data_IF_006823804826
#
_entry.id   IF_006823804826
#
_cell.length_a   1.000
_cell.length_b   1.000
_cell.length_c   1.000
_cell.angle_alpha   90.00
_cell.angle_beta   90.00
_cell.angle_gamma   90.00
#
_symmetry.space_group_name_H-M   'P 1'
#
loop_
_entity.id
_entity.type
_entity.pdbx_description
1 polymer ?
#
# COMPACT_ATOMS: atom_id res chain seq x y z
N UNK A 1 -49.85 -26.58 -61.65
CA UNK A 1 -49.77 -25.59 -62.72
C UNK A 1 -49.02 -24.36 -62.13
N UNK A 2 -47.90 -24.41 -62.84
CA UNK A 2 -47.89 -22.51 -62.88
C UNK A 2 -46.67 -22.11 -61.94
N UNK A 3 -44.89 -21.93 -62.27
CA UNK A 3 -44.76 -20.66 -62.18
C UNK A 3 -43.49 -20.85 -61.13
N UNK A 4 -42.33 -21.08 -61.49
CA UNK A 4 -40.68 -20.91 -60.84
C UNK A 4 -40.44 -19.27 -61.60
N UNK A 5 -40.35 -18.34 -60.93
CA UNK A 5 -39.68 -16.93 -61.29
C UNK A 5 -38.10 -17.36 -60.78
N UNK A 6 -37.54 -16.74 -61.99
CA UNK A 6 -35.77 -17.07 -62.16
C UNK A 6 -34.94 -16.26 -61.31
N UNK A 7 -34.21 -17.11 -61.03
CA UNK A 7 -33.16 -16.59 -59.84
C UNK A 7 -32.39 -15.28 -60.27
N UNK A 8 -32.52 -14.32 -59.05
CA UNK A 8 -31.37 -13.08 -58.49
C UNK A 8 -29.89 -13.53 -58.89
N UNK A 9 -29.24 -12.91 -59.48
CA UNK A 9 -27.80 -12.87 -59.24
C UNK A 9 -26.81 -12.47 -58.09
N UNK A 10 -26.22 -12.87 -57.60
CA UNK A 10 -25.30 -13.19 -56.65
C UNK A 10 -24.14 -11.55 -56.41
N UNK A 11 -24.37 -10.85 -57.54
CA UNK A 11 -23.53 -10.14 -58.34
C UNK A 11 -24.18 -8.51 -57.65
N UNK A 12 -24.81 -7.77 -56.52
CA UNK A 12 -25.68 -6.48 -56.64
C UNK A 12 -25.02 -6.68 -54.80
N UNK A 13 -24.99 -8.10 -54.44
CA UNK A 13 -24.90 -7.73 -52.25
C UNK A 13 -23.39 -6.91 -52.16
N UNK A 14 -22.61 -6.46 -52.68
CA UNK A 14 -20.87 -6.29 -52.51
C UNK A 14 -21.00 -4.91 -52.22
N UNK A 15 -21.74 -4.16 -52.47
CA UNK A 15 -22.08 -2.38 -53.07
C UNK A 15 -22.48 -2.00 -52.01
N UNK A 16 -23.01 -1.94 -50.74
CA UNK A 16 -24.25 -2.00 -49.51
C UNK A 16 -23.05 -1.95 -48.58
N UNK A 17 -21.97 -1.88 -48.09
CA UNK A 17 -21.18 -2.39 -47.04
C UNK A 17 -19.80 -0.95 -46.79
N UNK A 18 -20.33 -0.35 -47.93
CA UNK A 18 -19.36 0.22 -47.84
C UNK A 18 -19.44 2.14 -47.46
N UNK A 19 -19.89 2.48 -46.57
CA UNK A 19 -19.98 3.66 -46.61
C UNK A 19 -21.34 4.21 -45.13
N UNK A 20 -20.54 3.44 -44.00
CA UNK A 20 -20.71 4.01 -42.34
C UNK A 20 -19.71 4.05 -41.82
N UNK A 21 -18.83 4.02 -41.90
CA UNK A 21 -16.99 3.58 -40.90
C UNK A 21 -16.86 4.94 -40.68
N UNK A 22 -16.75 6.20 -40.72
CA UNK A 22 -16.06 6.96 -40.87
C UNK A 22 -17.16 8.77 -39.75
N UNK A 23 -17.65 8.74 -38.82
CA UNK A 23 -18.21 9.90 -38.19
C UNK A 23 -18.39 9.60 -36.73
N UNK A 24 -17.39 9.27 -35.88
CA UNK A 24 -16.92 9.01 -34.63
C UNK A 24 -15.42 9.64 -34.60
N UNK A 25 -15.54 11.44 -34.49
CA UNK A 25 -14.25 11.92 -33.76
C UNK A 25 -14.09 11.70 -32.61
N UNK A 26 -13.24 10.67 -32.20
CA UNK A 26 -12.79 10.77 -31.13
C UNK A 26 -12.81 11.99 -29.63
N UNK A 27 -14.07 11.48 -28.93
CA UNK A 27 -14.30 12.11 -27.58
C UNK A 27 -13.35 11.46 -26.84
N UNK A 28 -12.21 11.00 -27.07
CA UNK A 28 -11.13 10.82 -26.17
C UNK A 28 -10.38 12.15 -25.47
N UNK A 29 -11.89 12.46 -24.04
CA UNK A 29 -11.23 13.24 -23.39
C UNK A 29 -9.91 12.91 -22.88
N UNK A 30 -9.04 13.39 -22.74
CA UNK A 30 -7.46 12.50 -21.84
C UNK A 30 -8.07 12.89 -20.73
N UNK A 31 -8.56 12.02 -20.22
CA UNK A 31 -8.27 11.72 -18.85
C UNK A 31 -6.71 11.78 -18.58
N UNK A 32 -6.75 13.17 -17.75
CA UNK A 32 -6.21 12.81 -17.24
C UNK A 32 -5.05 11.75 -16.70
N UNK A 33 -3.78 11.03 -17.38
CA UNK A 33 -3.53 10.37 -16.49
C UNK A 33 -2.93 10.58 -15.63
N UNK A 34 -3.72 10.11 -14.09
CA UNK A 34 -3.43 10.93 -13.09
C UNK A 34 -1.88 9.54 -13.12
N UNK A 35 -0.79 9.85 -13.09
CA UNK A 35 0.39 8.96 -12.68
C UNK A 35 0.08 8.86 -11.29
N UNK A 36 -0.27 7.54 -10.87
CA UNK A 36 -0.61 6.75 -10.11
C UNK A 36 0.41 7.48 -8.77
N UNK A 37 0.14 8.88 -7.94
CA UNK A 37 1.37 9.42 -7.10
C UNK A 37 1.73 7.79 -6.45
N UNK A 38 2.96 7.89 -6.94
CA UNK A 38 3.83 6.19 -6.56
C UNK A 38 4.09 6.52 -5.00
N UNK A 39 3.56 5.13 -4.62
CA UNK A 39 3.62 5.01 -3.17
C UNK A 39 4.97 4.20 -3.03
N UNK A 40 6.24 4.99 -2.26
CA UNK A 40 7.39 4.45 -1.90
C UNK A 40 6.88 3.59 -0.77
N UNK A 41 7.45 2.58 -0.66
CA UNK A 41 7.18 1.61 0.29
C UNK A 41 8.84 1.14 1.01
N UNK A 42 8.84 1.16 1.94
CA UNK A 42 10.16 0.45 2.86
C UNK A 42 9.50 -0.14 4.08
N UNK A 43 10.69 -1.07 4.48
CA UNK A 43 10.27 -2.33 5.34
C UNK A 43 11.23 -2.33 6.29
N UNK A 44 10.72 -2.82 7.69
CA UNK A 44 11.74 -3.16 9.16
C UNK A 44 10.58 -4.72 9.59
N UNK A 45 11.87 -5.55 9.37
CA UNK A 45 11.13 -6.97 9.75
C UNK A 45 12.11 -6.99 11.28
N UNK A 46 10.72 -7.56 11.85
CA UNK A 46 11.18 -7.81 13.29
C UNK A 46 10.60 -9.17 13.98
N UNK A 47 11.16 -9.91 15.10
CA UNK A 47 10.69 -10.72 15.36
C UNK A 47 10.19 -10.69 17.00
N UNK A 48 8.92 -11.21 17.02
CA UNK A 48 7.90 -10.83 18.15
C UNK A 48 7.39 -12.37 18.59
N UNK A 49 8.12 -12.59 19.84
CA UNK A 49 7.41 -14.44 20.25
C UNK A 49 7.36 -15.23 19.82
N UNK A 50 8.86 -15.44 18.52
CA UNK A 50 9.64 -16.13 17.80
C UNK A 50 8.82 -15.84 16.50
N UNK A 51 7.73 -15.38 16.21
CA UNK A 51 7.09 -15.28 15.02
C UNK A 51 7.98 -13.77 14.09
N UNK A 52 8.02 -14.07 13.28
CA UNK A 52 8.65 -12.87 12.44
C UNK A 52 7.06 -12.06 11.43
N UNK A 53 7.74 -10.80 11.56
CA UNK A 53 6.50 -9.84 11.15
C UNK A 53 7.57 -8.21 10.53
N UNK A 54 6.57 -8.23 9.19
CA UNK A 54 6.92 -7.21 8.53
C UNK A 54 6.09 -5.49 9.18
N UNK A 55 6.83 -4.52 9.13
CA UNK A 55 6.36 -3.45 9.35
C UNK A 55 6.42 -2.67 8.43
N UNK A 56 5.67 -2.39 7.30
CA UNK A 56 5.72 -1.59 6.04
C UNK A 56 5.18 -0.23 6.72
N UNK A 57 6.17 0.65 6.23
CA UNK A 57 5.98 1.81 6.23
C UNK A 57 5.74 2.62 4.71
N UNK A 58 4.56 3.41 3.90
CA UNK A 58 4.97 3.93 2.60
C UNK A 58 4.16 4.92 3.11
N UNK A 59 4.61 5.91 1.75
CA UNK A 59 4.43 7.56 1.76
C UNK A 59 4.57 7.41 -0.15
N UNK A 60 4.00 8.76 -0.10
CA UNK A 60 3.85 9.58 -1.58
C UNK A 60 5.57 9.57 -1.61
N UNK A 61 5.94 9.41 -3.15
CA UNK A 61 7.29 9.80 -3.66
C UNK A 61 8.33 10.59 -3.15
N UNK A 62 7.60 11.83 -2.96
CA UNK A 62 7.85 12.88 -2.46
C UNK A 62 8.82 12.51 -1.02
N UNK A 63 7.99 11.58 -0.25
CA UNK A 63 8.84 11.71 1.06
C UNK A 63 10.24 10.93 1.10
N UNK A 64 10.63 10.24 -0.45
CA UNK A 64 12.39 9.92 -0.84
C UNK A 64 12.81 11.37 -0.26
N UNK A 65 12.41 12.31 -1.14
CA UNK A 65 13.39 13.33 -1.15
C UNK A 65 13.05 14.17 -0.25
N UNK A 66 12.37 14.38 0.83
CA UNK A 66 12.04 15.36 1.85
C UNK A 66 12.12 14.91 3.18
N UNK A 67 12.76 12.78 3.35
CA UNK A 67 12.45 12.70 4.33
C UNK A 67 13.80 13.43 5.06
N UNK A 68 13.86 13.96 6.31
CA UNK A 68 15.19 14.91 7.01
C UNK A 68 15.56 13.84 8.15
N UNK A 69 15.06 12.57 8.51
CA UNK A 69 16.15 11.99 9.32
C UNK A 69 15.30 10.37 9.32
N UNK A 70 15.73 9.23 10.26
CA UNK A 70 15.52 8.01 9.98
C UNK A 70 14.09 8.21 10.61
N UNK A 71 13.23 7.09 10.05
CA UNK A 71 11.95 6.82 10.54
C UNK A 71 12.39 6.22 11.69
N UNK A 72 10.95 6.95 13.35
CA UNK A 72 11.36 5.76 14.18
C UNK A 72 10.21 4.99 14.56
N UNK A 73 10.55 4.16 14.85
CA UNK A 73 9.46 3.19 14.83
C UNK A 73 9.84 2.56 16.29
N UNK A 74 8.39 2.45 17.27
CA UNK A 74 8.22 2.06 18.52
C UNK A 74 7.44 0.59 18.86
N UNK A 75 7.55 -0.58 18.80
CA UNK A 75 7.04 -1.75 19.14
C UNK A 75 6.91 -1.82 20.42
N UNK A 76 5.82 -1.63 21.00
CA UNK A 76 5.44 -2.46 22.50
C UNK A 76 4.63 -3.44 22.10
N UNK A 77 4.90 -4.48 23.16
CA UNK A 77 4.66 -5.73 23.74
C UNK A 77 4.35 -5.99 24.82
N UNK A 78 3.54 -7.17 25.19
CA UNK A 78 2.96 -7.53 26.17
C UNK A 78 4.18 -7.53 27.27
N UNK A 79 4.42 -7.68 28.74
CA UNK A 79 5.38 -7.70 29.94
C UNK A 79 5.87 -9.52 29.69
N UNK A 80 7.44 -9.59 29.50
CA UNK A 80 7.91 -10.80 29.07
C UNK A 80 7.82 -11.56 28.08
N UNK A 81 7.26 -10.81 27.03
CA UNK A 81 7.02 -10.95 25.39
C UNK A 81 8.45 -10.59 24.96
N UNK A 82 9.63 -11.53 24.27
CA UNK A 82 10.46 -11.61 23.41
C UNK A 82 10.37 -10.29 22.26
N UNK A 83 11.26 -9.60 22.11
CA UNK A 83 11.01 -8.67 21.15
C UNK A 83 12.30 -8.28 20.49
N UNK A 84 12.70 -8.61 19.05
CA UNK A 84 14.15 -7.61 18.37
C UNK A 84 14.11 -7.59 16.87
N UNK A 85 14.97 -6.73 16.49
CA UNK A 85 14.82 -6.21 15.05
C UNK A 85 15.69 -7.30 14.35
N UNK A 86 14.84 -7.82 12.64
CA UNK A 86 15.70 -8.89 12.44
C UNK A 86 16.33 -8.17 11.26
N UNK A 87 16.21 -6.89 10.18
CA UNK A 87 16.43 -6.44 9.30
C UNK A 87 15.64 -5.50 8.75
N UNK A 88 16.32 -4.57 8.62
CA UNK A 88 16.05 -3.07 7.58
C UNK A 88 16.40 -2.79 6.25
N UNK A 89 15.42 -1.58 5.56
CA UNK A 89 16.05 -1.23 3.92
C UNK A 89 16.46 0.09 5.08
N UNK A 90 17.31 0.75 3.58
CA UNK A 90 17.52 2.02 3.80
C UNK A 90 16.66 2.96 4.01
N UNK A 91 15.13 3.10 4.21
CA UNK A 91 14.15 4.13 4.67
C UNK A 91 14.00 4.63 3.88
N UNK A 92 13.16 5.59 4.07
CA UNK A 92 13.04 7.05 2.84
C UNK A 92 14.14 8.14 3.07
N UNK A 93 14.70 8.45 1.84
CA UNK A 93 15.51 9.04 1.51
C UNK A 93 17.22 8.47 2.12
N UNK A 94 16.94 6.92 2.28
CA UNK A 94 18.16 6.31 2.79
C UNK A 94 18.58 6.58 4.42
N UNK A 95 18.04 7.35 5.29
CA UNK A 95 18.22 8.09 6.59
C UNK A 95 18.07 6.35 7.21
N UNK A 96 17.40 5.42 6.93
CA UNK A 96 17.33 4.03 7.48
C UNK A 96 16.05 4.24 8.34
N UNK A 97 16.36 3.49 10.19
CA UNK A 97 15.33 3.14 10.86
C UNK A 97 16.02 3.67 12.33
N UNK A 98 15.16 4.06 13.55
CA UNK A 98 15.66 3.81 14.95
C UNK A 98 14.27 3.07 15.56
N UNK A 99 14.71 1.49 15.44
CA UNK A 99 13.86 0.73 16.09
C UNK A 99 13.80 0.70 17.37
N UNK A 100 12.98 0.56 18.09
CA UNK A 100 12.93 0.42 19.74
C UNK A 100 11.89 -0.41 20.16
N UNK A 101 12.09 -1.49 21.44
CA UNK A 101 11.13 -2.19 21.67
C UNK A 101 10.63 -2.20 23.20
N UNK A 102 9.65 -1.42 23.53
CA UNK A 102 8.85 -1.37 24.89
C UNK A 102 8.00 -2.76 25.49
N UNK A 103 8.22 -2.83 26.59
CA UNK A 103 7.31 -3.55 27.06
C UNK A 103 5.72 -2.91 27.78
N UNK A 104 4.57 -3.60 27.86
CA UNK A 104 3.64 -2.99 28.14
C UNK A 104 2.47 -3.63 28.71
N UNK A 105 2.24 -3.72 30.12
CA UNK A 105 1.43 -4.52 30.88
C UNK A 105 -0.13 -4.32 30.77
N UNK A 106 -0.07 -3.42 29.38
CA UNK A 106 -1.57 -2.53 29.32
C UNK A 106 -1.89 -3.62 27.45
N UNK A 107 -1.28 -4.40 27.37
CA UNK A 107 -1.00 -5.20 26.25
C UNK A 107 -1.25 -6.30 26.80
N UNK A 108 -2.31 -7.05 25.59
CA UNK A 108 -3.18 -8.25 26.26
C UNK A 108 -1.80 -9.27 25.93
N UNK A 109 -1.37 -10.83 26.54
CA UNK A 109 -0.70 -12.00 26.03
C UNK A 109 -1.76 -13.40 26.24
N UNK A 110 -2.70 -13.46 25.41
CA UNK A 110 -3.54 -14.52 25.09
C UNK A 110 -3.04 -15.72 24.67
N UNK A 111 -3.82 -16.88 24.89
CA UNK A 111 -3.05 -17.96 24.23
C UNK A 111 -2.97 -17.93 22.48
N UNK A 112 -4.55 -17.49 21.99
CA UNK A 112 -4.89 -16.92 20.51
C UNK A 112 -4.22 -16.00 20.29
N UNK A 113 -4.47 -14.79 21.02
CA UNK A 113 -3.75 -13.64 19.98
C UNK A 113 -2.94 -12.53 20.92
N UNK A 114 -1.52 -12.61 20.78
CA UNK A 114 -0.55 -11.52 20.82
C UNK A 114 -1.05 -9.87 20.93
N UNK A 115 -1.15 -9.53 21.88
CA UNK A 115 -1.48 -7.99 21.36
C UNK A 115 -0.01 -7.00 20.94
N UNK A 116 -0.12 -6.00 19.92
CA UNK A 116 1.38 -5.83 19.56
C UNK A 116 0.45 -4.36 19.38
N UNK A 117 1.70 -2.62 19.74
CA UNK A 117 1.30 -1.64 19.67
C UNK A 117 2.38 -1.19 18.66
N UNK A 118 2.12 -0.38 17.58
CA UNK A 118 3.48 -0.23 16.73
C UNK A 118 2.78 1.43 16.92
N UNK A 119 3.96 2.27 16.82
CA UNK A 119 4.30 3.71 16.85
C UNK A 119 4.98 4.45 16.12
N UNK A 120 5.24 4.74 14.85
CA UNK A 120 5.92 5.15 13.78
C UNK A 120 5.79 6.75 13.81
N UNK A 121 6.68 6.99 13.80
CA UNK A 121 6.72 9.04 13.42
C UNK A 121 8.05 8.82 12.11
N UNK A 122 7.64 9.61 11.15
CA UNK A 122 8.73 10.07 10.06
C UNK A 122 8.78 11.82 9.54
N UNK A 123 10.19 11.56 10.46
CA UNK A 123 10.44 12.96 9.88
C UNK A 123 10.72 13.41 8.52
N UNK A 124 10.00 14.83 8.18
CA UNK A 124 9.71 15.24 6.78
C UNK A 124 9.60 16.86 6.50
N UNK A 125 10.30 17.09 5.50
CA UNK A 125 9.90 18.62 4.91
C UNK A 125 8.46 18.65 4.32
N UNK A 126 7.44 19.63 4.48
CA UNK A 126 6.27 19.41 3.95
C UNK A 126 6.75 19.67 2.39
N UNK A 127 5.50 18.47 2.08
CA UNK A 127 5.30 18.36 0.12
C UNK A 127 4.66 19.62 -0.31
N UNK A 128 4.67 19.67 -1.52
CA UNK A 128 3.55 20.69 -2.43
C UNK A 128 2.75 20.46 -2.04
N UNK A 129 1.78 19.75 -1.08
CA UNK A 129 0.29 19.68 -0.75
C UNK A 129 0.16 19.77 1.02
N UNK A 130 1.12 20.19 1.46
CA UNK A 130 1.41 19.96 2.75
C UNK A 130 2.11 18.68 3.08
N UNK A 131 1.26 18.61 4.57
CA UNK A 131 2.26 17.00 5.46
C UNK A 131 1.44 15.92 4.54
N UNK A 132 2.91 15.42 4.58
CA UNK A 132 2.74 14.21 3.63
C UNK A 132 2.25 12.76 4.40
N UNK A 133 1.18 12.19 3.23
CA UNK A 133 0.78 10.97 4.39
C UNK A 133 1.14 10.02 4.15
N UNK A 134 1.55 9.03 5.51
CA UNK A 134 1.67 7.99 6.18
C UNK A 134 0.86 6.78 6.26
N UNK A 135 1.36 5.59 6.03
CA UNK A 135 0.86 4.82 6.28
C UNK A 135 1.67 3.05 7.03
N UNK A 136 1.12 2.94 7.48
CA UNK A 136 1.59 1.42 8.40
C UNK A 136 1.06 0.70 8.46
N UNK A 137 1.42 -0.17 7.97
CA UNK A 137 1.24 -1.92 7.63
C UNK A 137 2.09 -2.72 8.26
N UNK A 138 1.26 -3.28 9.21
CA UNK A 138 1.61 -4.37 10.14
C UNK A 138 1.47 -6.02 9.65
N UNK A 139 2.17 -7.29 9.33
CA UNK A 139 2.01 -8.28 8.55
C UNK A 139 2.62 -9.32 9.53
N UNK A 140 2.18 -10.07 10.45
CA UNK A 140 3.18 -11.01 10.85
C UNK A 140 3.11 -12.35 9.74
N UNK A 141 4.13 -13.46 9.74
CA UNK A 141 3.96 -14.38 9.64
C UNK A 141 4.68 -15.38 10.16
N UNK A 142 3.84 -16.30 10.37
CA UNK A 142 3.53 -17.05 11.93
C UNK A 142 2.28 -17.99 11.81
N UNK A 143 2.04 -18.68 13.31
CA UNK A 143 0.89 -19.37 13.76
C UNK A 143 -0.36 -18.69 13.55
N UNK A 144 -0.21 -17.48 13.34
CA UNK A 144 -1.50 -16.78 13.65
C UNK A 144 -1.93 -16.06 14.99
N UNK A 145 -0.82 -16.35 15.93
CA UNK A 145 -1.12 -15.17 17.40
C UNK A 145 -1.10 -13.49 17.04
N UNK A 146 -0.29 -13.49 16.04
CA UNK A 146 0.10 -12.27 15.74
C UNK A 146 -0.96 -11.65 14.33
N UNK A 147 -1.91 -10.39 14.68
CA UNK A 147 -3.18 -10.36 13.77
C UNK A 147 -2.65 -9.14 13.07
N UNK A 148 -2.67 -9.13 11.96
CA UNK A 148 -2.37 -8.12 10.58
C UNK A 148 -3.15 -6.81 11.04
N UNK A 149 -2.95 -5.58 10.62
CA UNK A 149 -3.48 -4.37 10.83
C UNK A 149 -2.46 -3.57 10.20
N UNK A 150 -3.44 -2.15 10.63
CA UNK A 150 -3.42 -1.03 9.15
C UNK A 150 -3.58 0.34 10.06
N UNK A 151 -2.59 1.34 9.70
CA UNK A 151 -3.14 2.19 10.53
C UNK A 151 -2.25 3.80 8.93
N UNK A 152 -3.43 4.71 9.06
CA UNK A 152 -2.89 6.29 8.29
C UNK A 152 -2.99 7.28 9.35
N UNK A 153 -2.20 8.09 8.85
CA UNK A 153 -1.53 9.37 9.42
C UNK A 153 -0.84 10.35 8.80
N UNK A 154 0.00 11.28 9.18
CA UNK A 154 1.01 12.10 8.46
C UNK A 154 2.23 11.97 9.30
N UNK A 155 3.17 12.34 7.86
CA UNK A 155 4.75 12.85 8.47
C UNK A 155 4.78 13.98 9.24
N UNK A 156 5.70 13.90 9.88
CA UNK A 156 6.31 14.33 11.37
C UNK A 156 4.74 14.45 12.53
N UNK A 157 4.10 13.24 12.84
CA UNK A 157 3.45 12.82 13.83
C UNK A 157 2.99 11.14 13.89
N UNK A 158 3.28 11.32 15.30
CA UNK A 158 3.10 9.51 15.88
C UNK A 158 2.06 8.88 15.12
N UNK A 159 2.12 8.29 13.91
CA UNK A 159 1.03 6.74 13.70
C UNK A 159 0.74 5.78 14.40
N UNK A 160 -0.09 5.73 15.19
CA UNK A 160 -0.16 4.46 16.04
C UNK A 160 -1.45 3.47 15.29
N UNK A 161 -0.82 2.12 15.27
CA UNK A 161 -1.25 0.63 15.24
C UNK A 161 -1.86 -0.11 16.37
N UNK A 162 -2.59 -0.32 16.15
CA UNK A 162 -2.91 -1.87 17.30
C UNK A 162 -3.31 -2.73 16.92
N UNK A 163 -3.17 -3.64 17.17
CA UNK A 163 -3.67 -5.27 16.22
C UNK A 163 -4.02 -6.09 17.80
N UNK A 164 -5.47 -6.40 17.66
CA UNK A 164 -6.43 -7.33 18.21
C UNK A 164 -6.59 -8.16 17.32
#
# INVERSE_FOLDING_TARGET
MDRSPRGRTRRDAVRLLGLAALALPAALVPRAAAATHGWCRTDSIVRIDGQTADILLSSHLEMRLLATGPAEVVVAVPTGVSARLVATDPGFGGNGYDVRFEESGRLDDDEQVLEVRIKVYAPALDGLHGALPVRVDFTPRGDGRLVPGRALGLANEWVTLRTR
#
